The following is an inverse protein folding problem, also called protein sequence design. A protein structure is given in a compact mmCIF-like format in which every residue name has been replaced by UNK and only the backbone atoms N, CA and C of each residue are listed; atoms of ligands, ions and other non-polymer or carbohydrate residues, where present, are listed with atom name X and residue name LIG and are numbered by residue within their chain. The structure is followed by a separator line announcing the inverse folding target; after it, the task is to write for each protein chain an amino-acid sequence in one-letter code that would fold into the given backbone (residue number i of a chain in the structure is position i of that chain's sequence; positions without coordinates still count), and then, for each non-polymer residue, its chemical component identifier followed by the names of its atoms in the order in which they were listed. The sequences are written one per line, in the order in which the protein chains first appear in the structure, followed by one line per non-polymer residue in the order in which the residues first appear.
data_IF_883595731690
#
_entry.id   IF_883595731690
#
_cell.length_a   1.000
_cell.length_b   1.000
_cell.length_c   1.000
_cell.angle_alpha   90.00
_cell.angle_beta   90.00
_cell.angle_gamma   90.00
#
_symmetry.space_group_name_H-M   'P 1'
#
loop_
_entity.id
_entity.type
_entity.pdbx_description
1 polymer ?
#
# COMPACT_ATOMS: atom_id res chain seq x y z
N UNK A 1 22.39 13.89 -17.21
CA UNK A 1 22.60 12.42 -16.61
C UNK A 1 22.04 12.99 -14.95
N UNK A 2 21.35 11.89 -14.61
CA UNK A 2 20.97 12.43 -13.13
C UNK A 2 21.20 11.38 -12.37
N UNK A 3 22.33 11.87 -11.35
CA UNK A 3 23.23 11.04 -10.71
C UNK A 3 22.19 9.93 -9.71
N UNK A 4 21.99 8.72 -9.99
CA UNK A 4 21.55 7.62 -9.32
C UNK A 4 21.86 7.67 -8.21
N UNK A 5 21.27 7.91 -7.45
CA UNK A 5 21.21 8.10 -5.81
C UNK A 5 21.56 6.73 -5.04
N UNK A 6 22.36 6.58 -4.31
CA UNK A 6 22.42 5.10 -4.39
C UNK A 6 21.94 5.00 -2.92
N UNK A 7 21.23 3.90 -2.30
CA UNK A 7 20.57 3.52 -1.36
C UNK A 7 21.53 3.35 0.15
N UNK A 8 21.12 4.00 0.88
CA UNK A 8 22.57 3.96 2.27
C UNK A 8 21.68 2.77 3.63
N UNK A 9 22.57 2.43 4.36
CA UNK A 9 21.53 1.83 5.82
C UNK A 9 22.94 2.51 7.09
N UNK A 10 22.18 3.20 8.06
CA UNK A 10 22.04 3.43 8.90
C UNK A 10 21.75 2.76 10.57
N UNK A 11 22.74 1.79 11.21
CA UNK A 11 21.71 1.12 11.93
C UNK A 11 21.30 2.56 13.00
N UNK A 12 20.36 2.36 13.59
CA UNK A 12 19.89 3.25 14.55
C UNK A 12 19.81 2.42 16.08
N UNK A 13 19.63 1.81 16.51
CA UNK A 13 19.40 1.20 17.56
C UNK A 13 18.98 -0.48 17.12
N UNK A 14 19.33 -1.31 18.11
CA UNK A 14 19.26 -2.83 18.34
C UNK A 14 18.03 -3.27 19.07
N UNK A 15 17.55 -4.02 18.46
CA UNK A 15 16.09 -4.51 18.94
C UNK A 15 15.73 -6.24 19.00
N UNK A 16 15.20 -6.65 19.70
CA UNK A 16 15.04 -8.41 20.26
C UNK A 16 15.31 -8.61 18.86
N UNK A 17 15.79 -10.50 18.75
CA UNK A 17 15.94 -11.16 17.89
C UNK A 17 14.35 -11.68 17.16
N UNK A 18 13.47 -11.73 18.17
CA UNK A 18 12.06 -12.52 18.07
C UNK A 18 10.78 -11.71 18.23
N UNK A 19 10.21 -11.67 17.36
CA UNK A 19 8.81 -11.03 17.68
C UNK A 19 7.81 -12.14 17.69
N UNK A 20 6.64 -11.91 18.71
CA UNK A 20 5.57 -12.33 18.75
C UNK A 20 4.31 -11.94 18.04
N UNK A 21 3.62 -12.87 17.53
CA UNK A 21 2.90 -12.26 16.55
C UNK A 21 0.91 -11.92 17.35
N UNK A 22 0.56 -11.36 17.25
CA UNK A 22 -0.72 -11.49 17.89
C UNK A 22 -1.36 -13.09 17.96
N UNK A 23 -1.10 -13.84 17.23
CA UNK A 23 -1.53 -15.36 17.18
C UNK A 23 -1.04 -16.17 18.02
N UNK A 24 0.17 -15.42 18.67
CA UNK A 24 0.59 -15.84 19.63
C UNK A 24 2.43 -16.79 18.66
N UNK A 25 2.10 -16.55 17.48
CA UNK A 25 3.12 -17.36 16.90
C UNK A 25 5.28 -17.03 16.80
N UNK A 26 5.95 -17.59 16.92
CA UNK A 26 6.96 -16.51 17.22
C UNK A 26 7.62 -16.80 15.73
N UNK A 27 8.49 -15.65 15.33
CA UNK A 27 9.11 -15.37 14.23
C UNK A 27 10.55 -14.95 15.20
N UNK A 28 11.27 -15.85 14.38
CA UNK A 28 12.78 -15.20 14.83
C UNK A 28 13.88 -14.57 13.57
N UNK A 29 14.06 -13.53 13.48
CA UNK A 29 14.57 -12.77 12.57
C UNK A 29 15.95 -12.60 12.71
N UNK A 30 16.88 -12.24 12.13
CA UNK A 30 18.45 -11.90 12.37
C UNK A 30 18.74 -11.18 13.50
N UNK A 31 20.08 -12.08 14.24
CA UNK A 31 19.90 -11.15 15.49
C UNK A 31 20.65 -9.85 15.66
N UNK A 32 20.86 -9.22 16.52
CA UNK A 32 20.82 -7.56 16.11
C UNK A 32 22.39 -7.35 16.34
N UNK A 33 23.72 -8.42 15.85
CA UNK A 33 25.31 -8.47 15.72
C UNK A 33 25.10 -8.60 14.64
N UNK A 34 24.30 -9.75 13.80
CA UNK A 34 24.45 -9.81 12.63
C UNK A 34 23.40 -9.03 11.61
N UNK A 35 22.40 -7.92 12.08
CA UNK A 35 21.56 -7.39 11.48
C UNK A 35 22.25 -6.36 10.54
N UNK A 36 23.58 -5.01 11.18
CA UNK A 36 24.00 -4.39 10.21
C UNK A 36 25.00 -5.13 9.13
N UNK A 37 25.27 -6.06 8.90
CA UNK A 37 26.39 -7.02 8.39
C UNK A 37 25.12 -7.23 7.17
N UNK A 38 23.94 -8.02 7.22
CA UNK A 38 22.93 -8.62 6.85
C UNK A 38 22.83 -7.50 5.84
N UNK A 39 22.20 -5.77 6.32
CA UNK A 39 21.83 -4.97 5.78
C UNK A 39 22.46 -3.95 5.18
N UNK A 40 23.84 -4.22 4.96
CA UNK A 40 25.18 -3.57 4.10
C UNK A 40 24.92 -4.28 2.69
N UNK A 41 25.08 -5.85 3.32
CA UNK A 41 25.18 -6.80 1.99
C UNK A 41 23.61 -6.94 1.28
N UNK A 42 22.48 -6.52 1.59
CA UNK A 42 21.13 -6.35 1.21
C UNK A 42 21.22 -4.95 0.14
N UNK A 43 21.71 -3.80 0.73
CA UNK A 43 21.97 -2.67 0.22
C UNK A 43 23.14 -2.82 -0.97
N UNK A 44 24.07 -3.35 -0.91
CA UNK A 44 25.35 -3.85 -1.68
C UNK A 44 24.47 -4.38 -2.86
N UNK A 45 23.89 -5.21 -2.66
CA UNK A 45 22.85 -6.02 -3.75
C UNK A 45 22.35 -5.59 -4.62
N UNK A 46 21.34 -4.77 -3.67
CA UNK A 46 19.95 -3.93 -4.62
C UNK A 46 21.20 -3.25 -5.52
N UNK A 47 21.75 -2.08 -4.95
CA UNK A 47 22.90 -1.49 -5.77
C UNK A 47 23.77 -1.99 -7.25
N UNK A 48 24.12 -3.19 -7.19
CA UNK A 48 24.68 -4.41 -8.17
C UNK A 48 23.33 -4.49 -8.97
N UNK A 49 22.27 -5.04 -8.25
CA UNK A 49 20.86 -5.61 -9.34
C UNK A 49 20.73 -4.86 -10.45
N UNK A 50 20.43 -3.16 -9.16
CA UNK A 50 19.96 -1.77 -10.20
C UNK A 50 20.55 -1.38 -11.50
N UNK A 51 21.90 -1.97 -11.22
CA UNK A 51 23.03 -1.14 -12.62
C UNK A 51 22.87 -2.67 -13.74
N UNK A 52 22.91 -3.53 -13.08
CA UNK A 52 22.57 -4.92 -13.86
C UNK A 52 21.71 -5.06 -14.69
N UNK A 53 20.30 -4.99 -14.35
CA UNK A 53 19.24 -4.80 -14.62
C UNK A 53 18.54 -6.28 -15.10
N UNK A 54 19.29 -6.99 -14.34
CA UNK A 54 19.14 -8.34 -14.39
C UNK A 54 17.14 -9.22 -14.47
N UNK A 55 16.80 -8.28 -13.03
CA UNK A 55 15.58 -8.38 -12.57
C UNK A 55 14.57 -7.77 -12.93
N UNK A 56 13.67 -7.61 -13.48
CA UNK A 56 12.41 -7.05 -13.83
C UNK A 56 12.38 -6.11 -12.61
N UNK A 57 11.62 -4.68 -12.69
CA UNK A 57 11.25 -3.38 -11.39
C UNK A 57 10.51 -4.41 -10.11
N UNK A 58 9.80 -5.29 -10.31
CA UNK A 58 8.79 -6.19 -9.77
C UNK A 58 9.29 -7.50 -9.03
N UNK A 59 10.24 -7.99 -9.68
CA UNK A 59 11.24 -8.72 -9.00
C UNK A 59 12.01 -8.20 -8.43
N UNK A 60 13.05 -7.23 -8.62
CA UNK A 60 13.94 -6.50 -7.46
C UNK A 60 12.54 -6.10 -6.29
N UNK A 61 11.58 -5.40 -6.47
CA UNK A 61 11.21 -4.81 -5.39
C UNK A 61 10.96 -5.96 -4.92
N UNK A 62 10.06 -7.21 -5.03
CA UNK A 62 9.52 -8.54 -4.34
C UNK A 62 11.02 -8.63 -3.23
N UNK A 63 12.19 -9.11 -3.96
CA UNK A 63 13.32 -10.07 -3.63
C UNK A 63 13.81 -8.71 -2.55
N UNK A 64 14.10 -7.72 -2.63
CA UNK A 64 14.25 -6.43 -1.61
C UNK A 64 13.33 -6.47 -0.34
N UNK A 65 11.79 -6.72 -0.78
CA UNK A 65 10.71 -6.58 0.58
C UNK A 65 10.88 -7.79 1.61
N UNK A 66 11.54 -8.94 0.45
CA UNK A 66 11.52 -10.24 1.19
C UNK A 66 12.48 -9.90 2.30
N UNK A 67 13.83 -10.12 1.66
CA UNK A 67 15.25 -10.24 2.48
C UNK A 67 14.76 -9.11 3.81
N UNK A 68 14.15 -7.60 3.13
CA UNK A 68 14.33 -7.07 4.19
C UNK A 68 13.51 -7.35 5.24
N UNK A 69 12.66 -7.61 5.28
CA UNK A 69 11.92 -8.42 6.39
C UNK A 69 12.22 -9.82 6.92
N UNK A 70 12.90 -10.69 6.38
CA UNK A 70 13.55 -11.61 7.23
C UNK A 70 15.25 -10.89 7.60
N UNK A 71 15.40 -9.80 7.60
CA UNK A 71 16.53 -9.23 8.49
C UNK A 71 15.78 -8.73 9.34
N UNK A 72 14.65 -7.54 9.57
CA UNK A 72 13.91 -6.86 10.27
C UNK A 72 14.65 -5.96 11.34
N UNK A 73 15.37 -5.19 10.49
CA UNK A 73 16.65 -4.56 10.97
C UNK A 73 15.77 -3.31 12.38
N UNK A 74 14.67 -3.46 12.54
CA UNK A 74 14.11 -1.92 13.52
C UNK A 74 13.23 -3.03 14.84
N UNK A 75 12.94 -2.40 15.64
CA UNK A 75 11.79 -2.53 16.62
C UNK A 75 10.49 -2.61 15.93
N UNK A 76 10.33 -1.78 15.50
CA UNK A 76 8.86 -1.55 14.49
C UNK A 76 8.91 -0.87 13.66
N UNK A 77 7.70 -1.26 12.92
CA UNK A 77 7.70 -0.51 11.55
C UNK A 77 8.40 -1.37 10.21
N UNK A 78 8.65 -2.15 10.15
CA UNK A 78 9.59 -3.20 9.14
C UNK A 78 8.80 -2.97 8.15
N UNK A 79 7.58 -3.56 8.30
CA UNK A 79 6.34 -3.80 7.17
C UNK A 79 5.66 -2.69 6.59
N UNK A 80 6.09 -1.56 7.31
CA UNK A 80 5.62 0.30 6.72
C UNK A 80 7.09 0.27 5.68
N UNK A 81 7.83 0.46 6.20
CA UNK A 81 9.60 0.51 5.95
C UNK A 81 9.65 -0.02 4.34
N UNK A 82 9.32 -1.45 4.51
CA UNK A 82 9.51 -2.33 3.17
C UNK A 82 8.73 -2.20 2.13
N UNK A 83 7.05 -2.01 2.06
CA UNK A 83 6.23 -1.16 1.66
C UNK A 83 6.92 -0.04 0.88
N UNK A 84 7.01 0.68 1.58
CA UNK A 84 7.52 2.17 1.15
C UNK A 84 8.62 2.16 0.28
N UNK A 85 9.88 1.35 0.32
CA UNK A 85 10.98 0.99 -0.68
C UNK A 85 10.54 0.55 -1.65
N UNK A 86 9.14 -0.69 -1.84
CA UNK A 86 8.95 -1.49 -2.69
C UNK A 86 8.78 -0.10 -3.64
N UNK A 87 7.56 0.80 -3.18
CA UNK A 87 7.15 1.36 -3.98
C UNK A 87 7.74 2.55 -4.67
N UNK A 88 9.62 2.92 -3.83
CA UNK A 88 10.52 3.76 -3.83
C UNK A 88 11.11 3.19 -5.44
N UNK A 89 11.27 1.71 -5.02
CA UNK A 89 11.58 1.09 -6.44
C UNK A 89 11.36 0.92 -7.75
N UNK A 90 9.73 0.74 -7.64
CA UNK A 90 8.55 1.05 -8.39
C UNK A 90 9.23 2.19 -9.33
N UNK A 91 8.76 3.24 -8.74
CA UNK A 91 8.39 4.78 -9.13
C UNK A 91 9.84 5.23 -9.81
N UNK A 92 10.87 4.70 -9.48
CA UNK A 92 12.44 4.60 -9.98
C UNK A 92 12.18 4.40 -11.55
N UNK A 93 11.33 3.30 -11.79
CA UNK A 93 11.04 2.25 -12.87
C UNK A 93 10.31 3.05 -13.97
N UNK A 94 9.46 3.93 -13.23
CA UNK A 94 7.85 4.67 -13.74
C UNK A 94 6.54 3.56 -13.81
N UNK A 95 7.21 2.41 -12.97
CA UNK A 95 5.88 1.84 -12.66
C UNK A 95 5.06 2.64 -11.36
N UNK A 96 3.97 2.21 -11.61
CA UNK A 96 2.60 2.72 -10.20
C UNK A 96 3.24 2.71 -9.02
N UNK A 97 2.80 3.25 -8.33
CA UNK A 97 2.62 2.51 -6.88
C UNK A 97 1.61 1.39 -6.50
N UNK A 98 2.12 0.64 -6.00
CA UNK A 98 1.15 -0.78 -5.45
C UNK A 98 0.67 -0.42 -4.00
N UNK A 99 -0.78 -0.84 -3.40
CA UNK A 99 -1.01 -0.45 -2.08
C UNK A 99 -1.64 -1.85 -1.40
N UNK A 100 -0.89 -2.73 -0.59
CA UNK A 100 -1.54 -3.98 0.21
C UNK A 100 -2.80 -3.43 0.94
N UNK A 101 -3.70 -3.21 0.65
CA UNK A 101 -4.94 -2.71 1.74
C UNK A 101 -5.19 -3.99 2.80
N UNK A 102 -5.97 -3.23 3.63
CA UNK A 102 -6.17 -3.81 5.19
C UNK A 102 -7.01 -5.09 4.68
N UNK A 103 -7.50 -4.94 4.10
CA UNK A 103 -8.76 -5.96 3.63
C UNK A 103 -7.42 -7.66 2.92
N UNK A 104 -6.80 -7.63 2.25
CA UNK A 104 -5.74 -8.14 1.53
C UNK A 104 -5.03 -8.66 2.13
N UNK A 105 -4.61 -7.99 3.50
CA UNK A 105 -3.62 -8.12 4.40
C UNK A 105 -3.27 -9.69 4.58
N UNK A 106 -4.50 -10.85 4.37
CA UNK A 106 -4.00 -12.27 4.91
C UNK A 106 -3.42 -13.05 3.77
N UNK A 107 -4.28 -12.11 2.44
CA UNK A 107 -3.62 -12.88 0.72
C UNK A 107 -1.79 -12.27 0.81
N UNK A 108 -1.44 -11.21 0.96
CA UNK A 108 -0.13 -10.77 1.36
C UNK A 108 0.59 -11.79 2.52
N UNK A 109 0.26 -11.80 4.05
CA UNK A 109 0.97 -12.58 4.66
C UNK A 109 1.01 -14.14 3.91
N UNK A 110 -0.22 -14.55 3.48
CA UNK A 110 0.44 -16.30 2.80
C UNK A 110 1.29 -16.54 1.82
N UNK A 111 1.35 -14.76 1.18
CA UNK A 111 2.44 -15.21 0.10
C UNK A 111 4.08 -15.11 0.19
N UNK A 112 3.80 -14.57 1.84
CA UNK A 112 5.35 -14.49 2.58
C UNK A 112 5.52 -15.34 3.33
N UNK A 113 4.52 -16.29 3.43
CA UNK A 113 4.54 -17.47 4.80
C UNK A 113 4.56 -18.64 3.60
N UNK A 114 4.21 -18.81 2.39
CA UNK A 114 4.42 -20.11 1.51
C UNK A 114 6.51 -19.55 0.30
N UNK A 115 6.57 -18.60 0.90
CA UNK A 115 7.91 -18.26 0.74
C UNK A 115 8.91 -18.55 1.75
N UNK A 116 8.56 -18.43 3.13
CA UNK A 116 9.11 -18.67 4.31
C UNK A 116 9.62 -20.15 3.96
N UNK A 117 8.14 -21.15 3.70
CA UNK A 117 8.17 -22.64 3.66
C UNK A 117 9.63 -22.92 2.48
N UNK A 118 9.66 -21.67 1.62
CA UNK A 118 10.96 -22.53 0.48
C UNK A 118 12.01 -22.52 1.21
N UNK A 119 11.99 -21.20 2.02
CA UNK A 119 13.10 -20.46 2.16
C UNK A 119 14.22 -21.10 3.55
N UNK A 120 13.13 -21.62 4.74
CA UNK A 120 13.27 -21.90 5.36
C UNK A 120 13.55 -20.83 6.63
N UNK A 121 13.46 -21.69 8.32
CA UNK A 121 13.27 -20.77 9.03
C UNK A 121 14.77 -19.83 9.60
N UNK A 122 15.77 -20.13 9.34
CA UNK A 122 16.69 -19.33 9.12
C UNK A 122 17.20 -18.23 8.58
N UNK A 123 17.21 -17.05 9.55
CA UNK A 123 17.32 -15.36 9.19
C UNK A 123 17.88 -15.70 7.69
N UNK A 124 19.34 -15.49 8.26
CA UNK A 124 20.35 -15.49 7.22
C UNK A 124 20.41 -15.71 6.12
N UNK A 125 19.65 -17.44 6.02
CA UNK A 125 18.78 -17.63 4.94
C UNK A 125 17.89 -16.96 4.31
N UNK A 126 17.06 -16.17 4.41
CA UNK A 126 16.43 -15.36 4.11
C UNK A 126 16.26 -14.03 3.43
N UNK A 127 17.81 -13.60 4.10
CA UNK A 127 18.29 -12.31 3.67
C UNK A 127 18.81 -12.40 2.24
N UNK A 128 19.49 -13.41 2.04
CA UNK A 128 20.18 -14.21 0.74
C UNK A 128 19.08 -14.70 -0.24
N UNK A 129 17.69 -14.81 -0.14
CA UNK A 129 16.74 -15.76 -0.66
C UNK A 129 16.90 -15.69 -2.13
N UNK A 130 17.00 -16.34 -2.92
CA UNK A 130 16.77 -16.12 -4.59
C UNK A 130 15.20 -16.23 -4.95
N UNK A 131 14.84 -15.69 -6.18
CA UNK A 131 13.68 -15.71 -6.71
C UNK A 131 12.89 -16.72 -6.90
N UNK A 132 13.40 -17.86 -6.90
CA UNK A 132 13.03 -19.00 -7.34
C UNK A 132 12.28 -19.50 -5.89
N UNK A 133 12.81 -19.47 -4.77
CA UNK A 133 12.55 -19.59 -3.20
C UNK A 133 11.39 -19.01 -3.12
N UNK A 134 10.93 -17.69 -3.14
CA UNK A 134 9.68 -16.26 -3.34
C UNK A 134 9.62 -16.64 -3.95
N UNK A 135 9.15 -17.46 -5.52
CA UNK A 135 8.49 -17.60 -6.25
C UNK A 135 6.55 -17.00 -5.91
N UNK A 136 6.55 -17.35 -5.34
CA UNK A 136 4.65 -17.45 -4.79
C UNK A 136 4.56 -16.20 -4.09
N UNK A 137 5.53 -15.40 -3.36
CA UNK A 137 5.59 -13.87 -3.26
C UNK A 137 5.96 -12.66 -4.20
N UNK A 138 6.16 -13.15 -5.22
CA UNK A 138 6.80 -12.67 -6.80
C UNK A 138 5.86 -12.74 -7.42
N UNK A 139 4.85 -13.70 -7.68
CA UNK A 139 3.74 -14.13 -7.78
C UNK A 139 2.30 -12.77 -7.37
N UNK A 140 2.41 -13.02 -6.04
CA UNK A 140 1.74 -11.97 -5.53
C UNK A 140 1.98 -10.59 -5.71
N UNK A 141 3.25 -10.12 -5.85
CA UNK A 141 3.94 -8.99 -6.53
C UNK A 141 2.99 -8.48 -7.30
N UNK A 142 3.66 -9.57 -8.81
CA UNK A 142 3.42 -9.65 -10.05
C UNK A 142 1.70 -9.26 -10.02
N UNK A 143 0.75 -9.65 -9.70
CA UNK A 143 -0.66 -9.85 -9.76
C UNK A 143 -1.20 -8.59 -9.06
N UNK A 144 -0.39 -7.86 -7.99
CA UNK A 144 -0.84 -6.88 -7.33
C UNK A 144 -0.53 -5.47 -8.47
N UNK A 145 0.65 -5.42 -8.65
CA UNK A 145 1.06 -4.54 -10.19
C UNK A 145 0.07 -4.75 -11.25
N UNK A 146 -0.10 -5.85 -11.95
CA UNK A 146 -1.40 -5.94 -12.88
C UNK A 146 -2.67 -5.12 -12.34
N UNK A 147 -3.08 -5.77 -11.25
CA UNK A 147 -4.13 -5.00 -10.96
C UNK A 147 -4.29 -3.53 -10.56
N UNK A 148 -3.21 -2.53 -10.01
CA UNK A 148 -3.08 -1.93 -10.08
C UNK A 148 -2.69 -1.33 -11.72
N UNK A 149 -2.38 -1.39 -12.35
CA UNK A 149 -1.99 -0.83 -13.71
C UNK A 149 -3.45 -1.24 -14.51
N UNK A 150 -4.53 -1.97 -14.06
CA UNK A 150 -5.80 -1.98 -14.86
C UNK A 150 -6.70 -1.35 -14.76
N UNK A 151 -6.66 -1.02 -13.02
CA UNK A 151 -7.58 0.03 -12.34
C UNK A 151 -7.21 1.28 -12.66
N UNK A 152 -5.47 1.53 -12.83
CA UNK A 152 -5.25 3.14 -13.45
C UNK A 152 -5.97 3.49 -14.96
N UNK A 153 -5.81 2.34 -15.68
CA UNK A 153 -6.22 2.15 -17.27
C UNK A 153 -7.37 2.53 -17.25
N UNK A 154 -8.16 1.57 -15.87
CA UNK A 154 -9.56 1.77 -16.14
C UNK A 154 -10.53 3.26 -15.82
N UNK A 155 -9.26 4.05 -15.07
CA UNK A 155 -9.40 5.30 -14.21
C UNK A 155 -9.30 6.24 -15.35
N UNK A 156 -8.52 5.92 -16.48
CA UNK A 156 -8.26 6.72 -17.37
C UNK A 156 -8.92 7.17 -18.41
N UNK A 157 -9.76 6.35 -18.51
CA UNK A 157 -10.83 5.75 -19.65
C UNK A 157 -11.95 5.81 -18.95
N UNK A 158 -12.25 6.05 -17.87
CA UNK A 158 -13.60 6.13 -16.77
C UNK A 158 -14.55 7.57 -17.23
N UNK A 159 -15.77 8.04 -17.17
CA UNK A 159 -16.22 9.29 -17.37
C UNK A 159 -16.28 9.80 -15.94
N UNK A 160 -14.94 10.65 -16.03
CA UNK A 160 -14.56 11.99 -14.68
C UNK A 160 -15.53 12.22 -14.03
N UNK A 161 -17.18 12.40 -15.02
CA UNK A 161 -17.91 12.91 -13.96
C UNK A 161 -18.68 11.90 -13.14
N UNK A 162 -18.56 10.42 -13.45
CA UNK A 162 -19.31 9.61 -12.58
C UNK A 162 -18.42 8.33 -12.18
N UNK A 163 -16.84 8.98 -12.07
CA UNK A 163 -16.48 7.93 -11.61
C UNK A 163 -16.15 8.53 -9.85
N UNK A 164 -15.18 7.50 -9.04
CA UNK A 164 -15.06 8.12 -8.02
C UNK A 164 -13.99 6.68 -7.64
N UNK A 165 -12.45 7.21 -6.91
CA UNK A 165 -11.84 6.75 -6.05
C UNK A 165 -12.30 6.22 -4.49
N UNK A 166 -12.16 4.68 -4.26
CA UNK A 166 -12.41 4.77 -3.14
C UNK A 166 -12.03 3.82 -2.76
N UNK A 167 -11.68 3.64 -1.48
CA UNK A 167 -10.80 2.42 -0.94
C UNK A 167 -10.02 1.10 -1.77
N UNK A 168 -9.06 1.92 -2.72
CA UNK A 168 -8.48 1.33 -3.85
C UNK A 168 -8.79 0.66 -4.92
N UNK A 169 -9.77 1.26 -4.97
CA UNK A 169 -10.50 0.54 -6.10
C UNK A 169 -11.45 1.85 -7.21
N UNK A 170 -12.01 1.71 -8.09
CA UNK A 170 -12.77 2.77 -8.88
C UNK A 170 -14.25 2.50 -8.92
N UNK A 171 -15.20 3.23 -8.44
CA UNK A 171 -16.75 3.52 -8.16
C UNK A 171 -16.77 4.28 -9.37
N UNK A 172 -18.21 3.62 -9.72
CA UNK A 172 -19.01 4.43 -10.70
C UNK A 172 -20.53 4.95 -10.56
N UNK A 173 -21.06 6.05 -9.96
CA UNK A 173 -22.00 6.26 -9.60
C UNK A 173 -22.99 6.77 -10.70
N UNK A 174 -24.18 6.31 -10.85
CA UNK A 174 -25.68 6.59 -11.78
C UNK A 174 -25.43 7.77 -12.09
N UNK A 175 -25.29 8.95 -11.36
CA UNK A 175 -25.26 10.58 -11.36
C UNK A 175 -24.14 10.97 -11.25
N UNK A 176 -24.00 11.97 -12.30
CA UNK A 176 -22.28 12.84 -11.79
C UNK A 176 -22.64 14.05 -11.07
N UNK A 177 -23.76 13.99 -10.47
CA UNK A 177 -24.22 15.00 -9.28
C UNK A 177 -23.14 14.27 -7.85
N UNK A 178 -23.40 13.22 -8.08
CA UNK A 178 -23.02 12.00 -6.50
C UNK A 178 -21.54 12.61 -7.01
N UNK A 179 -20.59 12.67 -7.45
CA UNK A 179 -19.17 12.97 -7.80
C UNK A 179 -18.91 14.16 -7.60
N UNK A 180 -19.70 15.23 -8.24
CA UNK A 180 -19.75 16.65 -8.08
C UNK A 180 -20.19 16.88 -6.16
N UNK A 181 -20.93 16.32 -5.80
CA UNK A 181 -21.29 16.52 -4.48
C UNK A 181 -20.20 15.80 -3.30
N UNK A 182 -19.44 14.82 -3.88
CA UNK A 182 -18.23 14.42 -3.39
C UNK A 182 -16.99 15.07 -3.33
N UNK A 183 -16.70 15.63 -4.39
CA UNK A 183 -15.60 17.48 -4.67
C UNK A 183 -16.11 17.80 -4.22
N UNK A 184 -17.18 18.59 -3.66
CA UNK A 184 -17.68 19.68 -3.08
C UNK A 184 -17.41 19.46 -1.74
N UNK A 185 -17.46 18.36 -1.13
CA UNK A 185 -17.51 18.03 0.48
C UNK A 185 -15.91 17.87 0.87
N UNK A 186 -15.60 17.53 -0.21
CA UNK A 186 -13.57 17.12 -0.16
C UNK A 186 -13.04 18.57 -0.14
N UNK A 187 -13.64 19.82 -0.51
CA UNK A 187 -13.36 21.02 -0.69
C UNK A 187 -13.57 21.85 0.44
N UNK A 188 -14.83 21.76 0.77
CA UNK A 188 -15.88 22.21 2.06
C UNK A 188 -16.27 21.38 2.90
N UNK A 189 -16.13 20.62 3.80
CA UNK A 189 -16.68 19.64 4.23
C UNK A 189 -17.74 20.68 5.75
N UNK A 190 -17.56 21.87 5.54
CA UNK A 190 -18.68 22.67 6.14
C UNK A 190 -19.89 23.12 5.48
N UNK A 191 -20.02 22.75 4.34
CA UNK A 191 -21.35 23.30 3.54
C UNK A 191 -22.55 22.53 3.94
N UNK A 192 -23.34 23.58 3.86
CA UNK A 192 -24.69 23.26 4.37
C UNK A 192 -25.41 22.75 3.10
N UNK A 193 -26.64 22.25 3.52
CA UNK A 193 -27.52 21.70 3.07
C UNK A 193 -28.16 22.18 1.48
N UNK A 194 -28.15 23.79 1.99
CA UNK A 194 -29.03 24.78 0.93
C UNK A 194 -27.72 24.93 -0.09
N UNK A 195 -26.59 25.19 0.88
CA UNK A 195 -25.83 25.44 -0.32
C UNK A 195 -25.31 24.42 -1.51
N UNK A 196 -24.77 23.10 -0.70
CA UNK A 196 -24.99 21.59 -1.94
C UNK A 196 -26.30 21.93 -2.67
N UNK A 197 -27.27 22.08 -2.58
CA UNK A 197 -28.52 22.12 -3.19
C UNK A 197 -28.15 23.41 -4.14
N UNK A 198 -27.92 24.56 -4.21
CA UNK A 198 -27.63 25.28 -5.31
C UNK A 198 -26.33 24.86 -5.87
N UNK A 199 -25.18 24.72 -5.65
CA UNK A 199 -24.50 23.66 -6.49
C UNK A 199 -24.63 22.41 -7.05
N UNK A 200 -25.76 21.76 -6.57
CA UNK A 200 -25.99 20.46 -7.61
C UNK A 200 -27.10 20.68 -8.42
N UNK A 201 -27.82 22.15 -8.06
CA UNK A 201 -29.00 22.19 -8.90
C UNK A 201 -29.98 21.04 -8.37
N UNK A 202 -30.40 20.85 -7.98
CA UNK A 202 -31.08 20.21 -7.01
C UNK A 202 -31.65 20.98 -5.73
N UNK A 203 -33.09 20.31 -5.11
CA UNK A 203 -33.75 20.28 -3.96
C UNK A 203 -33.14 20.02 -2.83
N UNK A 204 -33.20 20.78 -1.73
CA UNK A 204 -32.69 19.87 -0.31
C UNK A 204 -33.03 18.66 -0.10
N UNK A 205 -33.86 18.13 -0.07
CA UNK A 205 -34.46 16.48 0.51
C UNK A 205 -33.81 16.17 -0.77
N UNK A 206 -33.30 16.06 -1.94
CA UNK A 206 -32.97 14.92 -2.51
C UNK A 206 -30.88 14.97 -2.00
N UNK A 207 -30.71 16.23 -1.73
CA UNK A 207 -29.01 16.29 -1.20
C UNK A 207 -29.45 15.53 0.08
N UNK A 208 -30.26 15.99 1.38
CA UNK A 208 -30.29 14.87 1.85
C UNK A 208 -30.13 13.21 1.62
N UNK A 209 -31.35 13.00 0.86
CA UNK A 209 -31.40 11.63 0.19
C UNK A 209 -29.55 10.83 0.10
N UNK A 210 -29.06 12.01 -0.79
CA UNK A 210 -27.93 11.46 -1.55
C UNK A 210 -26.52 11.71 -0.26
N UNK A 211 -26.60 12.27 0.66
CA UNK A 211 -25.91 12.30 1.79
C UNK A 211 -26.25 10.88 2.51
N UNK A 212 -27.34 10.75 3.34
CA UNK A 212 -27.58 9.56 3.67
C UNK A 212 -27.28 8.27 3.12
N UNK A 213 -27.54 8.28 2.13
CA UNK A 213 -27.15 6.99 0.62
C UNK A 213 -25.45 6.70 1.23
N UNK A 214 -24.75 8.11 0.67
CA UNK A 214 -23.08 8.26 0.82
C UNK A 214 -22.48 7.77 2.31
N UNK A 215 -23.25 8.29 3.48
CA UNK A 215 -23.16 7.60 5.03
C UNK A 215 -23.24 6.51 5.15
N UNK A 216 -24.77 5.46 4.46
CA UNK A 216 -24.67 4.26 4.80
C UNK A 216 -23.98 3.29 4.15
N UNK A 217 -23.23 3.92 2.95
CA UNK A 217 -22.65 3.28 2.00
C UNK A 217 -20.39 3.08 2.41
N UNK A 218 -20.61 4.17 3.61
CA UNK A 218 -19.32 4.38 4.00
C UNK A 218 -18.27 5.37 3.00
N UNK A 219 -19.28 6.03 2.05
CA UNK A 219 -18.15 7.17 1.23
C UNK A 219 -18.11 8.53 1.84
N UNK A 220 -18.55 8.63 2.84
CA UNK A 220 -18.59 10.11 4.10
C UNK A 220 -18.77 9.68 5.45
N UNK A 221 -18.24 10.68 6.42
CA UNK A 221 -18.41 10.53 7.88
C UNK A 221 -19.23 11.58 8.10
N UNK A 222 -20.03 11.74 9.25
CA UNK A 222 -20.59 13.38 9.64
C UNK A 222 -20.10 13.53 10.91
N UNK A 223 -19.68 14.27 11.30
CA UNK A 223 -18.54 14.44 12.83
C UNK A 223 -20.40 15.24 13.37
N UNK A 224 -20.49 14.32 14.48
CA UNK A 224 -21.43 14.91 15.42
C UNK A 224 -21.33 16.19 16.38
N UNK A 225 -20.01 16.77 16.09
CA UNK A 225 -19.65 18.05 17.03
C UNK A 225 -19.78 19.47 16.18
N UNK A 226 -19.57 19.08 14.81
CA UNK A 226 -19.45 20.33 14.04
C UNK A 226 -20.46 20.14 12.89
N UNK A 227 -21.17 19.03 12.33
CA UNK A 227 -22.03 18.28 11.73
C UNK A 227 -21.53 18.94 10.35
N UNK A 228 -20.25 18.47 10.27
CA UNK A 228 -19.31 18.50 8.98
C UNK A 228 -19.48 17.10 8.43
N UNK A 229 -19.17 17.33 7.33
CA UNK A 229 -18.92 15.73 6.52
C UNK A 229 -17.62 15.98 5.69
N UNK A 230 -17.09 14.74 6.22
CA UNK A 230 -15.18 14.37 5.58
C UNK A 230 -15.91 12.97 4.66
N UNK A 231 -15.15 13.22 3.44
CA UNK A 231 -15.09 12.20 2.69
C UNK A 231 -14.02 11.07 2.83
N UNK A 232 -14.51 9.69 2.52
CA UNK A 232 -13.36 8.60 3.15
C UNK A 232 -13.29 8.05 1.79
N UNK A 233 -11.71 8.50 1.68
CA UNK A 233 -10.66 8.08 0.37
C UNK A 233 -10.54 6.26 0.78
N UNK A 234 -10.26 5.75 2.11
CA UNK A 234 -9.80 4.54 2.30
C UNK A 234 -11.26 4.21 3.37
N UNK A 235 -11.90 2.71 3.50
CA UNK A 235 -12.83 1.79 4.18
C UNK A 235 -12.29 2.41 5.55
N UNK A 236 -12.46 2.81 6.64
CA UNK A 236 -12.17 2.53 7.86
C UNK A 236 -13.18 0.91 8.62
N UNK A 237 -14.09 0.33 7.90
CA UNK A 237 -14.58 -1.13 8.51
C UNK A 237 -13.07 -1.98 8.69
N UNK A 238 -13.42 -1.99 10.11
CA UNK A 238 -12.44 -3.15 10.49
C UNK A 238 -13.13 -4.90 9.88
#
# INVERSE_FOLDING_TARGET
MVARQVMSYTPAHIRPNSVITPTGERFDYASPEETPSLMYDLIQWYNEEEQACNLSPVELAALFHYRYIRIHPFEDGNGRIARLIVNFILLRHNYPMVVVLSRKKTTYLNALGLADVNVGVVPADGSHASIEQIKPFVKYMTDLMVSEINQNIAFLHADAKTTWWYDGETVTFRSPRTVLLLQHLQKNPKATIAGLASVLDINTSAVQKQLSNLLAKGYITKDPDTNSYRVIAVSTTK
#
